data_IF_340739900275
#
_entry.id   IF_340739900275
#
_cell.length_a   1.000
_cell.length_b   1.000
_cell.length_c   1.000
_cell.angle_alpha   90.00
_cell.angle_beta   90.00
_cell.angle_gamma   90.00
#
_symmetry.space_group_name_H-M   'P 1'
#
loop_
_entity.id
_entity.type
_entity.pdbx_description
1 polymer ?
#
# COMPACT_ATOMS: atom_id res chain seq x y z
N UNK A 1 -3.10 36.22 -1.44
CA UNK A 1 -4.06 35.51 -2.24
C UNK A 1 -4.69 34.38 -2.20
N UNK A 2 -5.83 34.58 -1.32
CA UNK A 2 -6.51 33.15 -0.31
C UNK A 2 -7.62 32.78 -1.79
N UNK A 3 -8.07 33.71 -2.89
CA UNK A 3 -9.04 32.92 -3.58
C UNK A 3 -9.03 31.98 -4.42
N UNK A 4 -8.60 31.56 -4.30
CA UNK A 4 -8.09 29.84 -4.81
C UNK A 4 -8.22 28.56 -4.50
N UNK A 5 -8.65 28.41 -3.13
CA UNK A 5 -9.10 26.59 -2.58
C UNK A 5 -10.87 26.58 -3.04
N UNK A 6 -11.12 27.27 -2.60
CA UNK A 6 -12.68 27.32 -3.12
C UNK A 6 -13.37 26.88 -4.25
N UNK A 7 -12.63 27.81 -5.62
CA UNK A 7 -12.54 27.09 -6.76
C UNK A 7 -11.72 25.88 -6.86
N UNK A 8 -10.76 25.16 -6.33
CA UNK A 8 -10.04 24.19 -6.99
C UNK A 8 -11.20 23.23 -6.21
N UNK A 9 -11.35 23.45 -5.08
CA UNK A 9 -12.65 22.32 -4.43
C UNK A 9 -14.38 22.03 -4.84
N UNK A 10 -14.41 23.22 -5.93
CA UNK A 10 -15.49 22.99 -6.67
C UNK A 10 -15.02 22.36 -8.03
N UNK A 11 -13.94 22.36 -8.23
CA UNK A 11 -14.02 21.62 -9.79
C UNK A 11 -13.34 20.17 -9.55
N UNK A 12 -13.19 19.43 -8.07
CA UNK A 12 -13.11 17.92 -7.62
C UNK A 12 -14.55 17.67 -7.71
N UNK A 13 -15.46 17.32 -8.90
CA UNK A 13 -16.49 17.18 -8.97
C UNK A 13 -16.18 15.39 -9.60
N UNK A 14 -15.80 14.62 -8.69
CA UNK A 14 -15.91 13.09 -8.29
C UNK A 14 -15.56 12.10 -9.96
N UNK A 15 -14.59 11.74 -9.62
CA UNK A 15 -13.86 10.80 -10.44
C UNK A 15 -14.03 10.78 -12.12
N UNK A 16 -13.77 12.08 -12.51
CA UNK A 16 -12.78 12.47 -13.80
C UNK A 16 -12.14 11.09 -14.74
N UNK A 17 -12.19 10.83 -15.97
CA UNK A 17 -11.86 9.77 -16.30
C UNK A 17 -9.79 9.93 -15.99
N UNK A 18 -9.90 11.30 -16.22
CA UNK A 18 -8.22 11.88 -16.27
C UNK A 18 -7.74 11.06 -15.02
N UNK A 19 -8.63 11.89 -13.84
CA UNK A 19 -8.30 11.68 -12.54
C UNK A 19 -7.57 10.14 -11.65
N UNK A 20 -8.55 8.70 -12.49
CA UNK A 20 -8.94 7.52 -12.28
C UNK A 20 -7.35 7.16 -13.22
N UNK A 21 -7.17 7.53 -14.56
CA UNK A 21 -5.71 7.76 -15.05
C UNK A 21 -4.58 8.36 -14.11
N UNK A 22 -5.04 9.19 -13.98
CA UNK A 22 -3.34 9.57 -13.17
C UNK A 22 -3.43 8.47 -11.87
N UNK A 23 -4.50 8.19 -10.88
CA UNK A 23 -4.09 7.60 -9.93
C UNK A 23 -3.48 5.98 -10.29
N UNK A 24 -3.92 5.57 -11.12
CA UNK A 24 -3.48 4.00 -12.31
C UNK A 24 -2.27 4.29 -12.43
N UNK A 25 -1.49 5.71 -13.25
CA UNK A 25 -0.56 5.86 -13.39
C UNK A 25 0.89 5.96 -12.06
N UNK A 26 0.82 6.82 -11.18
CA UNK A 26 0.76 6.53 -9.93
C UNK A 26 1.26 5.39 -9.64
N UNK A 27 -0.15 4.58 -9.33
CA UNK A 27 0.02 3.25 -8.82
C UNK A 27 1.10 1.97 -9.48
N UNK A 28 1.14 2.35 -10.68
CA UNK A 28 2.36 1.82 -11.64
C UNK A 28 3.36 2.29 -11.41
N UNK A 29 4.28 3.52 -11.29
CA UNK A 29 5.45 3.51 -10.63
C UNK A 29 5.18 3.28 -9.24
N UNK A 30 4.61 3.47 -8.33
CA UNK A 30 4.60 3.18 -7.10
C UNK A 30 4.88 0.77 -7.17
N UNK A 31 4.34 0.29 -7.87
CA UNK A 31 4.58 -1.06 -7.72
C UNK A 31 5.38 -1.14 -8.26
N UNK A 32 6.51 -0.41 -9.77
CA UNK A 32 7.68 -0.67 -10.17
C UNK A 32 8.78 -0.48 -8.92
N UNK A 33 7.79 0.20 -7.65
CA UNK A 33 9.55 0.98 -7.08
C UNK A 33 10.21 -0.66 -6.10
N UNK A 34 11.17 -0.30 -5.85
CA UNK A 34 11.93 -1.23 -4.93
C UNK A 34 11.49 -2.17 -3.23
N UNK A 35 11.06 -0.68 -3.76
CA UNK A 35 10.28 -0.75 -2.17
C UNK A 35 8.68 -2.03 -1.90
N UNK A 36 8.81 -2.03 -3.33
CA UNK A 36 7.19 -2.80 -3.03
C UNK A 36 7.67 -4.45 -3.82
N UNK A 37 8.86 -4.85 -4.21
CA UNK A 37 8.89 -5.92 -4.40
C UNK A 37 9.21 -6.76 -3.12
N UNK A 38 8.90 -6.96 -2.13
CA UNK A 38 8.51 -8.00 -1.14
C UNK A 38 6.42 -8.21 -1.12
N UNK A 39 6.00 -7.09 -1.25
CA UNK A 39 4.53 -7.28 -1.84
C UNK A 39 4.58 -8.02 -3.28
N UNK A 40 4.84 -7.74 -3.85
CA UNK A 40 5.28 -8.63 -5.39
C UNK A 40 5.49 -9.89 -5.21
N UNK A 41 6.99 -10.41 -3.98
CA UNK A 41 7.14 -11.69 -3.54
C UNK A 41 6.22 -12.57 -2.79
N UNK A 42 5.54 -11.58 -1.99
CA UNK A 42 4.20 -12.23 -1.26
C UNK A 42 2.87 -12.66 -2.11
N UNK A 43 2.49 -11.50 -3.29
CA UNK A 43 1.65 -11.93 -4.03
C UNK A 43 1.79 -13.24 -4.55
N UNK A 44 2.77 -13.08 -5.40
CA UNK A 44 3.46 -14.06 -6.81
C UNK A 44 3.51 -15.25 -5.59
N UNK A 45 4.54 -15.44 -4.78
CA UNK A 45 4.26 -16.91 -3.64
C UNK A 45 2.88 -17.42 -3.58
N UNK A 46 1.96 -16.21 -3.38
CA UNK A 46 0.56 -16.80 -3.32
C UNK A 46 -0.05 -17.69 -4.53
N UNK A 47 0.16 -16.87 -5.63
CA UNK A 47 -0.43 -17.34 -7.07
C UNK A 47 0.59 -18.36 -7.43
N UNK A 48 1.71 -19.04 -7.03
CA UNK A 48 3.01 -19.53 -7.44
C UNK A 48 2.51 -21.18 -6.72
N UNK A 49 2.40 -20.44 -5.17
CA UNK A 49 2.92 -21.85 -4.30
C UNK A 49 1.11 -22.87 -4.85
N UNK A 50 0.01 -22.79 -5.64
CA UNK A 50 -0.39 -23.70 -5.92
C UNK A 50 -0.24 -24.89 -7.26
N UNK A 51 0.76 -25.54 -6.81
CA UNK A 51 1.32 -26.60 -7.67
C UNK A 51 0.65 -27.70 -8.23
N UNK A 52 -0.61 -28.05 -7.25
CA UNK A 52 -1.01 -29.12 -7.82
C UNK A 52 -2.51 -28.58 -8.50
N UNK A 53 -2.82 -28.16 -9.04
CA UNK A 53 -4.06 -27.43 -9.72
C UNK A 53 -3.29 -27.51 -11.87
N UNK A 54 -4.72 -27.94 -13.06
CA UNK A 54 -4.67 -28.02 -13.88
C UNK A 54 -3.81 -26.39 -14.16
N UNK A 55 -3.16 -26.28 -15.54
CA UNK A 55 -2.57 -24.70 -15.73
C UNK A 55 -3.82 -23.42 -15.79
N UNK A 56 -4.77 -24.17 -16.06
CA UNK A 56 -5.98 -23.26 -17.01
C UNK A 56 -6.41 -22.30 -15.34
N UNK A 57 -6.73 -23.68 -14.09
CA UNK A 57 -7.33 -23.39 -13.38
C UNK A 57 -6.23 -22.74 -12.46
N UNK A 58 -5.41 -23.18 -12.41
CA UNK A 58 -4.26 -22.62 -11.70
C UNK A 58 -4.02 -21.07 -12.18
N UNK A 59 -4.04 -20.55 -13.28
CA UNK A 59 -4.63 -19.00 -13.84
C UNK A 59 -5.64 -17.94 -13.28
N UNK A 60 -6.53 -18.33 -13.05
CA UNK A 60 -8.11 -18.26 -12.72
C UNK A 60 -7.77 -18.00 -10.93
N UNK A 61 -7.56 -19.00 -10.65
CA UNK A 61 -7.06 -19.22 -8.85
C UNK A 61 -6.26 -18.11 -8.18
N UNK A 62 -4.65 -18.12 -8.80
CA UNK A 62 -3.74 -17.40 -9.04
C UNK A 62 -4.52 -15.66 -9.21
N UNK A 63 -5.24 -15.70 -10.16
CA UNK A 63 -5.57 -13.99 -10.11
C UNK A 63 -7.08 -13.98 -9.05
N UNK A 64 -7.72 -14.46 -8.97
CA UNK A 64 -8.82 -14.80 -7.53
C UNK A 64 -7.92 -14.08 -6.62
N UNK A 65 -6.83 -15.34 -6.26
CA UNK A 65 -5.84 -14.73 -5.01
C UNK A 65 -5.25 -13.40 -4.98
N UNK A 66 -4.80 -13.21 -6.13
CA UNK A 66 -4.48 -11.58 -6.25
C UNK A 66 -5.85 -10.51 -5.86
N UNK A 67 -6.44 -10.48 -6.67
CA UNK A 67 -7.75 -9.29 -6.63
C UNK A 67 -7.70 -9.85 -5.01
N UNK A 68 -8.12 -10.78 -4.12
CA UNK A 68 -8.88 -10.65 -2.85
C UNK A 68 -6.86 -10.40 -2.16
N UNK A 69 -6.01 -10.17 -2.36
CA UNK A 69 -5.10 -9.61 -1.39
C UNK A 69 -5.12 -7.91 -1.85
N UNK A 70 -5.10 -7.66 -2.90
CA UNK A 70 -5.36 -6.29 -3.35
C UNK A 70 -6.27 -5.47 -2.85
N UNK A 71 -7.68 -6.40 -2.46
CA UNK A 71 -8.74 -5.65 -2.08
C UNK A 71 -8.29 -5.58 -0.12
N UNK A 72 -7.37 -6.45 -0.03
CA UNK A 72 -7.40 -6.23 1.73
C UNK A 72 -6.41 -5.15 1.42
N UNK A 73 -5.80 -4.67 0.94
CA UNK A 73 -4.46 -3.47 0.95
C UNK A 73 -5.84 -2.43 1.14
N UNK A 74 -6.81 -2.44 -0.17
CA UNK A 74 -7.50 -1.13 -0.91
C UNK A 74 -8.39 -1.06 0.24
N UNK A 75 -8.77 -1.63 1.29
CA UNK A 75 -9.90 -1.77 2.62
C UNK A 75 -9.11 -0.86 3.52
N UNK A 76 -7.95 -1.12 3.92
CA UNK A 76 -7.18 -0.28 4.90
C UNK A 76 -6.79 1.27 4.22
N UNK A 77 -6.58 1.25 3.12
CA UNK A 77 -6.44 2.53 2.58
C UNK A 77 -7.80 3.43 2.21
N UNK A 78 -8.66 2.19 2.01
CA UNK A 78 -10.12 3.87 1.77
C UNK A 78 -10.42 3.82 3.19
N UNK A 79 -10.26 3.16 4.22
CA UNK A 79 -10.61 3.36 5.39
C UNK A 79 -10.17 4.31 6.14
N UNK A 80 -8.91 4.42 6.08
CA UNK A 80 -7.56 5.14 6.68
C UNK A 80 -8.03 6.73 5.69
N UNK A 81 -8.40 6.44 4.28
CA UNK A 81 -8.41 7.94 3.32
C UNK A 81 -10.21 8.32 3.84
N UNK A 82 -10.88 7.69 4.07
CA UNK A 82 -12.48 8.16 4.59
C UNK A 82 -11.82 8.52 6.23
N UNK A 83 -10.98 8.24 7.06
CA UNK A 83 -11.37 8.46 8.08
C UNK A 83 -10.24 10.06 8.14
N UNK A 84 -9.28 10.20 7.00
CA UNK A 84 -8.67 11.67 6.67
C UNK A 84 -9.70 12.55 6.32
N UNK A 85 -10.36 12.02 5.30
CA UNK A 85 -10.96 12.70 4.63
C UNK A 85 -12.83 13.29 5.82
N UNK A 86 -13.28 12.81 7.00
CA UNK A 86 -14.44 12.99 7.52
C UNK A 86 -13.08 14.18 8.67
N UNK A 87 -12.04 13.80 9.44
CA UNK A 87 -11.08 14.59 10.29
C UNK A 87 -10.91 15.45 9.68
N UNK A 88 -10.55 15.97 8.21
CA UNK A 88 -9.60 16.51 7.46
C UNK A 88 -9.45 17.76 8.07
N UNK A 89 -10.40 18.81 8.70
CA UNK A 89 -10.03 19.93 9.10
C UNK A 89 -8.82 19.93 10.83
N UNK A 90 -9.84 19.02 11.35
CA UNK A 90 -9.18 18.94 12.17
C UNK A 90 -7.78 18.24 12.41
N UNK A 91 -7.30 17.19 11.42
CA UNK A 91 -5.81 16.36 11.04
C UNK A 91 -5.40 17.58 10.48
N UNK A 92 -5.53 18.42 9.64
CA UNK A 92 -5.00 19.44 9.19
C UNK A 92 -4.12 20.57 9.87
N UNK A 93 -5.43 20.59 11.02
CA UNK A 93 -4.67 21.45 11.83
C UNK A 93 -4.03 21.34 12.89
N UNK A 94 -3.79 20.05 13.36
CA UNK A 94 -2.56 19.38 13.88
C UNK A 94 -1.38 18.91 13.18
N UNK A 95 -1.43 18.55 12.42
CA UNK A 95 -0.18 18.21 10.97
C UNK A 95 0.20 19.35 11.06
N UNK A 96 -0.28 20.18 10.96
CA UNK A 96 0.59 22.07 10.65
C UNK A 96 1.34 21.95 12.07
N UNK A 97 1.07 21.88 13.03
CA UNK A 97 1.32 22.00 14.70
C UNK A 97 2.82 21.09 14.55
N UNK A 98 2.65 19.80 13.90
CA UNK A 98 3.62 18.59 14.29
C UNK A 98 4.28 18.46 13.02
N UNK A 99 4.28 18.87 11.61
CA UNK A 99 4.75 18.84 10.59
C UNK A 99 5.93 19.13 10.63
N UNK A 100 6.96 20.16 11.06
CA UNK A 100 8.13 19.81 11.49
C UNK A 100 8.77 18.56 12.07
N UNK A 101 7.95 17.90 13.05
CA UNK A 101 8.45 17.02 14.10
C UNK A 101 8.16 15.77 12.88
N UNK A 102 7.23 16.07 12.23
CA UNK A 102 6.82 14.57 11.40
C UNK A 102 7.85 14.27 10.33
N UNK A 103 8.33 15.43 9.45
CA UNK A 103 8.99 15.59 8.59
C UNK A 103 10.84 15.50 9.17
N UNK A 104 11.29 15.66 10.43
CA UNK A 104 12.03 15.46 10.77
C UNK A 104 12.46 14.04 11.70
N UNK A 105 11.25 13.64 12.03
CA UNK A 105 11.64 11.95 11.98
C UNK A 105 11.06 10.90 10.41
N UNK A 106 10.62 11.76 9.37
CA UNK A 106 10.59 11.14 8.32
C UNK A 106 12.07 10.94 7.72
N UNK A 107 12.41 12.43 7.87
CA UNK A 107 13.85 12.62 7.36
C UNK A 107 15.11 11.30 7.85
N UNK A 108 15.15 11.09 9.27
CA UNK A 108 16.06 10.46 10.09
C UNK A 108 15.92 9.08 9.31
N UNK A 109 14.28 8.32 9.23
CA UNK A 109 13.89 6.82 8.92
C UNK A 109 14.06 6.82 7.32
N UNK A 110 14.56 7.98 6.61
CA UNK A 110 14.98 7.90 5.53
C UNK A 110 16.98 7.41 5.59
N UNK A 111 17.16 8.36 6.26
CA UNK A 111 18.27 8.61 6.22
C UNK A 111 19.18 6.94 7.05
N UNK A 112 18.13 6.53 7.74
CA UNK A 112 18.41 5.13 8.72
C UNK A 112 18.07 3.89 7.10
N UNK A 113 16.98 4.27 6.79
CA UNK A 113 17.04 3.72 5.74
C UNK A 113 17.67 3.32 4.21
N UNK A 114 18.56 4.39 4.28
CA UNK A 114 19.34 4.50 3.07
C UNK A 114 20.65 3.93 3.72
N UNK A 115 21.34 4.32 4.77
CA UNK A 115 22.39 3.82 5.77
C UNK A 115 22.43 2.41 5.64
N UNK A 116 20.96 1.52 6.22
CA UNK A 116 20.93 0.47 6.35
C UNK A 116 21.06 -0.37 4.27
N UNK A 117 20.39 0.28 3.66
CA UNK A 117 20.32 0.19 2.04
C UNK A 117 22.09 0.48 1.52
N UNK A 118 23.24 0.93 2.06
CA UNK A 118 24.32 1.00 1.94
C UNK A 118 24.90 -0.28 2.79
N UNK A 119 24.40 -1.07 3.43
CA UNK A 119 25.01 -1.87 4.47
C UNK A 119 25.96 -1.71 5.44
N UNK A 120 26.13 0.34 5.79
CA UNK A 120 26.67 0.28 6.57
C UNK A 120 26.13 0.09 8.34
N UNK A 121 24.82 0.04 8.18
CA UNK A 121 23.95 -0.61 9.31
C UNK A 121 23.92 -2.05 9.39
N UNK A 122 23.86 -3.01 10.00
CA UNK A 122 23.16 -4.44 9.84
C UNK A 122 22.27 -4.67 10.88
N UNK A 123 21.00 -4.24 10.43
CA UNK A 123 19.83 -4.86 10.95
C UNK A 123 19.25 -6.20 10.76
N UNK A 124 19.55 -6.91 12.11
CA UNK A 124 19.33 -8.43 12.35
C UNK A 124 18.14 -8.28 12.58
N UNK A 125 17.16 -8.77 12.00
CA UNK A 125 15.54 -8.73 12.36
C UNK A 125 15.27 -10.46 12.82
N UNK A 126 15.08 -10.81 13.98
CA UNK A 126 14.60 -11.94 14.37
C UNK A 126 13.32 -12.83 13.65
N UNK A 127 13.67 -13.27 12.59
CA UNK A 127 12.75 -13.72 12.19
C UNK A 127 11.85 -14.98 13.39
N UNK A 128 10.69 -14.93 13.42
CA UNK A 128 10.13 -15.57 14.10
C UNK A 128 9.28 -16.44 12.96
N UNK A 129 9.94 -17.73 12.92
CA UNK A 129 9.45 -18.36 11.72
C UNK A 129 8.20 -19.32 12.39
N UNK A 130 7.00 -18.58 11.41
CA UNK A 130 5.71 -18.91 11.68
C UNK A 130 5.49 -20.01 10.64
N UNK A 131 4.86 -21.47 11.06
CA UNK A 131 4.35 -22.37 10.39
C UNK A 131 3.37 -21.58 9.05
N UNK A 132 3.89 -21.22 8.05
CA UNK A 132 3.25 -20.51 6.57
C UNK A 132 2.05 -22.08 6.31
N UNK A 133 0.68 -21.28 6.75
CA UNK A 133 0.28 -22.20 6.65
C UNK A 133 -0.05 -21.45 5.17
N UNK A 134 -0.34 -22.16 3.70
CA UNK A 134 -0.72 -21.55 2.35
C UNK A 134 -2.13 -21.36 2.49
N UNK A 135 -2.29 -19.74 2.29
CA UNK A 135 -3.59 -19.16 2.45
C UNK A 135 -4.18 -20.06 0.73
N UNK A 136 -5.59 -21.00 1.05
CA UNK A 136 -5.52 -21.87 0.02
C UNK A 136 -7.01 -20.89 -0.35
N UNK A 137 -7.68 -19.90 -0.20
CA UNK A 137 -8.92 -19.04 -0.27
C UNK A 137 -8.99 -17.64 -0.35
N UNK A 138 -9.78 -17.28 -0.21
CA UNK A 138 -9.84 -16.02 -0.89
C UNK A 138 -10.06 -14.98 0.10
N UNK A 139 -10.82 -15.30 1.10
CA UNK A 139 -10.65 -14.96 2.50
C UNK A 139 -9.20 -14.78 3.21
N UNK A 140 -8.57 -16.03 2.60
CA UNK A 140 -7.08 -15.85 3.43
C UNK A 140 -6.20 -15.30 2.62
N UNK A 141 -6.46 -14.29 1.25
CA UNK A 141 -5.71 -14.21 0.49
C UNK A 141 -5.60 -12.37 0.90
N UNK A 142 -7.32 -12.15 1.38
CA UNK A 142 -7.92 -10.78 2.11
C UNK A 142 -6.56 -10.32 3.12
N UNK A 143 -7.33 -10.90 3.81
CA UNK A 143 -6.46 -10.85 5.51
C UNK A 143 -5.22 -10.91 5.46
N UNK A 144 -4.20 -11.48 4.25
CA UNK A 144 -2.89 -11.44 3.85
C UNK A 144 -2.52 -10.01 3.53
N UNK A 145 -3.68 -9.06 3.16
CA UNK A 145 -3.14 -7.83 2.25
C UNK A 145 -3.51 -6.95 2.65
N UNK A 146 -4.10 -6.90 4.11
CA UNK A 146 -4.66 -6.20 5.68
C UNK A 146 -3.12 -5.44 6.10
N UNK A 147 -1.80 -6.39 6.22
CA UNK A 147 -0.98 -5.16 7.35
C UNK A 147 -0.17 -4.85 6.37
N UNK A 148 -0.49 -5.00 4.78
CA UNK A 148 0.34 -4.21 3.62
C UNK A 148 -0.83 -2.97 2.97
N UNK A 149 -1.89 -2.53 3.37
CA UNK A 149 -2.15 -1.10 3.62
C UNK A 149 -2.10 -0.58 4.60
#
# INVERSE_FOLDING_TARGET
>A
MIGNLNTAMQNIDALTPLTVGLVSLAGLVVGVAPSSFPLISVATGLALGQGAAPAEQRRVRGLELSVGFALGVATVDATLGALFGFFGFAVLRLLASYLAYAYLLFAILMVVAALALLRVIHIVVPTLAPASKPARSFGGSYLLGLPFG
#
